data_IF_963115993132
#
_entry.id   IF_963115993132
#
_cell.length_a   1.000
_cell.length_b   1.000
_cell.length_c   1.000
_cell.angle_alpha   90.00
_cell.angle_beta   90.00
_cell.angle_gamma   90.00
#
_symmetry.space_group_name_H-M   'P 1'
#
loop_
_entity.id
_entity.type
_entity.pdbx_description
1 polymer ?
#
# COMPACT_ATOMS: atom_id res chain seq x y z
N UNK A 1 -21.91 1.37 10.71
CA UNK A 1 -21.06 0.83 10.22
C UNK A 1 -21.67 -1.09 10.69
N UNK A 2 -21.56 -1.85 9.66
CA UNK A 2 -22.28 -3.29 9.89
C UNK A 2 -21.94 -4.23 10.34
N UNK A 3 -21.68 -5.07 11.17
CA UNK A 3 -21.21 -6.35 11.98
C UNK A 3 -21.00 -7.38 10.82
N UNK A 4 -21.87 -7.55 9.85
CA UNK A 4 -22.04 -8.37 9.05
C UNK A 4 -20.89 -8.16 7.34
N UNK A 5 -20.36 -7.12 7.60
CA UNK A 5 -19.20 -6.87 6.64
C UNK A 5 -18.19 -6.52 7.17
N UNK A 6 -17.16 -7.02 7.35
CA UNK A 6 -15.86 -7.07 7.69
C UNK A 6 -15.11 -6.08 6.77
N UNK A 7 -14.40 -5.61 7.47
CA UNK A 7 -13.16 -4.86 6.83
C UNK A 7 -12.91 -5.12 5.53
N UNK A 8 -12.26 -5.19 4.12
CA UNK A 8 -12.07 -5.71 3.46
C UNK A 8 -10.50 -5.94 3.90
N UNK A 9 -10.26 -6.99 3.55
CA UNK A 9 -8.77 -7.44 4.34
C UNK A 9 -7.88 -6.68 3.55
N UNK A 10 -7.18 -6.35 3.88
CA UNK A 10 -5.81 -5.24 3.45
C UNK A 10 -4.89 -6.41 2.58
N UNK A 11 -4.32 -5.89 1.57
CA UNK A 11 -3.57 -6.90 1.20
C UNK A 11 -2.35 -6.59 0.94
N UNK A 12 -1.08 -7.55 1.32
CA UNK A 12 0.16 -6.93 0.69
C UNK A 12 0.73 -7.55 -0.36
N UNK A 13 1.03 -7.07 -1.40
CA UNK A 13 1.46 -8.08 -2.53
C UNK A 13 2.50 -7.37 -3.65
N UNK A 14 2.71 -7.85 -4.49
CA UNK A 14 4.09 -7.27 -5.37
C UNK A 14 3.62 -7.75 -6.93
N UNK A 15 4.48 -6.71 -7.63
CA UNK A 15 3.85 -7.13 -9.51
C UNK A 15 5.32 -6.31 -9.52
N UNK A 16 5.62 -6.65 -10.95
CA UNK A 16 6.54 -6.28 -11.70
C UNK A 16 5.57 -5.16 -12.58
N UNK A 17 6.49 -3.79 -12.52
CA UNK A 17 6.25 -2.76 -12.88
C UNK A 17 5.53 -1.48 -11.73
N UNK A 18 4.51 -1.35 -12.32
CA UNK A 18 3.39 -0.16 -11.71
C UNK A 18 2.25 -0.76 -11.41
N UNK A 19 1.74 -0.71 -9.67
CA UNK A 19 1.18 -1.47 -8.91
C UNK A 19 -0.42 -0.61 -8.95
N UNK A 20 -1.00 -1.72 -9.09
CA UNK A 20 -2.91 -1.26 -9.47
C UNK A 20 -3.08 -0.24 -8.90
N UNK A 21 -4.12 0.50 -9.37
CA UNK A 21 -4.57 2.10 -9.21
C UNK A 21 -4.97 1.71 -7.72
N UNK A 22 -4.85 3.04 -6.93
CA UNK A 22 -5.50 3.67 -5.86
C UNK A 22 -4.37 2.26 -4.80
N UNK A 23 -3.77 1.52 -5.33
CA UNK A 23 -2.65 1.04 -4.03
C UNK A 23 -1.73 1.75 -3.91
N UNK A 24 -0.85 1.72 -2.59
CA UNK A 24 -0.22 2.57 -1.76
C UNK A 24 1.54 1.93 -1.95
N UNK A 25 1.70 2.63 -3.09
CA UNK A 25 3.36 1.45 -2.97
C UNK A 25 4.18 1.80 -2.12
N UNK A 26 4.63 0.78 -1.29
CA UNK A 26 5.26 0.26 -0.38
C UNK A 26 6.85 0.36 -0.46
N UNK A 27 7.66 -0.22 -1.86
CA UNK A 27 8.71 -0.04 -1.71
C UNK A 27 9.27 -0.47 -3.00
N UNK A 28 9.77 0.34 -4.07
CA UNK A 28 10.57 -0.85 -5.58
C UNK A 28 11.85 -0.73 -5.49
N UNK A 29 12.08 -1.13 -6.48
CA UNK A 29 13.33 -1.67 -6.64
C UNK A 29 13.96 -1.66 -8.47
N UNK A 30 15.00 -0.89 -8.52
CA UNK A 30 14.67 -0.88 -10.12
C UNK A 30 16.02 -1.81 -10.85
N UNK A 31 16.32 -2.37 -12.07
CA UNK A 31 17.84 -2.91 -12.33
C UNK A 31 18.74 -1.69 -12.26
N UNK A 32 18.15 -0.23 -13.19
CA UNK A 32 19.10 0.46 -13.45
C UNK A 32 17.94 1.64 -13.28
N UNK A 33 18.40 2.81 -12.68
CA UNK A 33 17.53 3.97 -12.38
C UNK A 33 17.15 4.25 -13.71
N UNK A 34 15.40 4.24 -13.91
CA UNK A 34 15.17 5.10 -14.80
C UNK A 34 14.63 4.13 -15.87
N UNK A 35 15.22 2.83 -15.46
CA UNK A 35 14.57 1.68 -16.84
C UNK A 35 12.83 0.93 -16.04
N UNK A 36 11.76 1.53 -16.79
CA UNK A 36 10.72 1.18 -15.93
C UNK A 36 10.23 -0.52 -16.40
N UNK A 37 11.24 -1.16 -17.35
CA UNK A 37 10.62 -2.48 -17.98
C UNK A 37 10.78 -3.46 -16.63
N UNK A 38 11.94 -3.16 -15.80
CA UNK A 38 12.45 -4.42 -14.81
C UNK A 38 12.30 -3.70 -13.40
N UNK A 39 11.43 -3.22 -12.95
CA UNK A 39 10.84 -2.55 -11.42
C UNK A 39 10.35 -4.03 -10.47
N UNK A 40 10.30 -4.64 -9.47
CA UNK A 40 9.75 -4.63 -8.86
C UNK A 40 9.13 -3.98 -8.07
N UNK A 41 7.54 -3.85 -7.80
CA UNK A 41 7.41 -2.89 -6.90
C UNK A 41 6.17 -3.49 -5.84
N UNK A 42 6.72 -3.48 -3.91
CA UNK A 42 5.50 -3.98 -3.40
C UNK A 42 4.53 -3.08 -3.21
N UNK A 43 3.31 -3.36 -3.08
CA UNK A 43 2.04 -2.29 -2.83
C UNK A 43 1.40 -2.80 -1.49
N UNK A 44 0.47 -2.06 -1.09
CA UNK A 44 -0.66 -2.67 -0.38
C UNK A 44 -1.97 -1.89 -0.60
N UNK A 45 -3.05 -2.76 -0.73
CA UNK A 45 -3.96 -2.50 -1.16
C UNK A 45 -5.60 -3.04 -0.49
N UNK A 46 -6.65 -2.45 -0.20
CA UNK A 46 -8.00 -3.17 -0.01
C UNK A 46 -8.74 -3.54 -0.73
N UNK A 47 -9.18 -4.81 -1.16
CA UNK A 47 -9.53 -5.23 -2.27
C UNK A 47 -11.73 -5.14 -1.76
N UNK A 48 -11.75 -4.47 -2.09
CA UNK A 48 -13.39 -4.45 -2.51
C UNK A 48 -13.72 -5.25 -3.45
N UNK A 49 -14.72 -6.34 -3.54
CA UNK A 49 -15.07 -7.65 -4.19
C UNK A 49 -15.38 -6.90 -5.45
N UNK A 50 -15.58 -7.83 -6.53
CA UNK A 50 -15.39 -7.75 -8.17
C UNK A 50 -15.89 -6.27 -8.94
N UNK A 51 -14.73 -5.32 -8.78
CA UNK A 51 -15.02 -3.89 -9.34
C UNK A 51 -15.18 -2.57 -8.82
N UNK A 52 -13.72 -1.63 -9.00
CA UNK A 52 -14.08 -0.97 -9.21
C UNK A 52 -14.03 0.24 -8.05
N UNK A 53 -13.64 0.17 -7.02
CA UNK A 53 -12.22 1.27 -6.14
C UNK A 53 -11.48 0.30 -5.18
N UNK A 54 -9.98 0.26 -5.54
CA UNK A 54 -9.28 0.01 -4.45
C UNK A 54 -9.17 1.30 -3.72
N UNK A 55 -9.56 0.43 -1.72
CA UNK A 55 -9.97 1.54 -0.64
C UNK A 55 -8.30 1.42 -0.44
N UNK A 56 -8.33 3.04 -0.61
CA UNK A 56 -7.42 3.71 -0.21
C UNK A 56 -6.54 2.58 1.36
N UNK A 57 -5.78 2.01 1.69
CA UNK A 57 -4.87 1.50 2.73
C UNK A 57 -4.26 2.61 3.65
N UNK A 58 -4.16 3.59 2.92
CA UNK A 58 -3.89 5.32 3.76
C UNK A 58 -5.00 5.39 5.01
N UNK A 59 -6.10 5.29 3.99
CA UNK A 59 -7.47 5.80 5.09
C UNK A 59 -7.59 5.08 6.03
N UNK A 60 -7.31 3.34 6.29
CA UNK A 60 -6.88 2.48 7.39
C UNK A 60 -6.07 3.11 8.11
N UNK A 61 -4.75 3.23 8.15
CA UNK A 61 -3.62 3.72 8.23
C UNK A 61 -3.32 4.97 9.73
N UNK A 62 -3.97 5.77 8.43
CA UNK A 62 -3.92 7.37 9.06
C UNK A 62 -5.18 8.12 9.44
N UNK A 63 -6.46 7.62 9.89
CA UNK A 63 -7.77 7.78 9.70
C UNK A 63 -7.64 9.34 8.80
N UNK A 64 -9.13 9.49 9.54
CA UNK A 64 -9.40 10.66 7.97
C UNK A 64 -9.16 11.72 9.46
N UNK A 65 -9.52 13.58 9.37
CA UNK A 65 -9.70 14.78 9.47
C UNK A 65 -11.11 14.71 9.95
N UNK A 66 -11.35 14.93 10.98
CA UNK A 66 -12.90 15.59 11.22
C UNK A 66 -13.98 15.65 10.27
N UNK A 67 -14.69 15.31 9.60
CA UNK A 67 -15.87 15.53 8.48
C UNK A 67 -17.07 16.58 8.98
N UNK A 68 -17.12 17.58 8.12
CA UNK A 68 -18.27 18.52 9.07
C UNK A 68 -19.39 18.77 7.19
N UNK A 69 -20.61 18.85 7.69
CA UNK A 69 -21.19 19.41 6.27
C UNK A 69 -21.16 20.94 5.80
N UNK A 70 -21.06 21.59 4.52
CA UNK A 70 -21.41 22.52 4.43
C UNK A 70 -21.94 23.74 5.46
N UNK A 71 -22.87 23.00 6.72
CA UNK A 71 -23.71 23.96 7.66
C UNK A 71 -22.36 23.88 8.60
N UNK A 72 -21.51 23.35 8.52
CA UNK A 72 -20.50 22.70 10.12
C UNK A 72 -20.89 21.70 11.16
N UNK A 73 -21.64 21.18 10.76
CA UNK A 73 -21.91 19.88 11.65
C UNK A 73 -21.30 18.75 11.51
N UNK A 74 -20.63 17.99 12.20
CA UNK A 74 -19.72 16.91 12.51
C UNK A 74 -20.69 16.26 12.20
N UNK A 75 -19.78 15.34 11.24
CA UNK A 75 -20.25 14.42 10.18
C UNK A 75 -19.55 12.68 10.34
N UNK A 76 -18.63 13.03 11.58
CA UNK A 76 -17.52 11.92 11.81
C UNK A 76 -16.19 12.26 11.41
N UNK A 77 -15.37 10.88 11.98
CA UNK A 77 -13.56 10.81 11.54
C UNK A 77 -13.88 9.24 11.12
N UNK A 78 -12.96 8.76 10.62
CA UNK A 78 -12.55 7.48 10.66
C UNK A 78 -11.35 7.40 11.46
N UNK A 79 -11.66 6.57 12.21
CA UNK A 79 -10.25 6.42 13.35
C UNK A 79 -8.83 5.85 13.07
N UNK A 80 -7.84 6.31 13.14
CA UNK A 80 -6.68 5.88 12.31
C UNK A 80 -6.69 4.44 13.21
N UNK A 81 -6.50 3.21 12.62
CA UNK A 81 -6.23 1.78 12.77
C UNK A 81 -4.43 1.37 12.04
N UNK A 82 -3.38 1.89 12.85
CA UNK A 82 -2.45 1.62 12.55
C UNK A 82 -2.05 0.27 11.96
N UNK A 83 -2.34 -0.67 11.16
CA UNK A 83 -1.40 -1.64 10.88
C UNK A 83 -0.45 -2.08 10.74
N UNK A 84 0.43 -1.23 9.71
CA UNK A 84 1.33 -2.00 8.51
C UNK A 84 2.27 -0.82 8.60
N UNK A 85 2.25 0.27 8.46
CA UNK A 85 3.06 1.68 8.24
C UNK A 85 4.29 1.94 9.32
N UNK A 86 4.08 1.30 11.10
CA UNK A 86 4.37 1.40 11.77
C UNK A 86 6.05 0.04 11.64
N UNK A 87 5.10 -0.69 11.31
CA UNK A 87 6.24 -1.95 11.36
C UNK A 87 6.63 -2.05 9.64
N UNK A 88 6.20 -1.24 8.68
CA UNK A 88 7.24 -0.84 6.93
C UNK A 88 8.30 0.27 7.59
N UNK A 89 7.98 0.90 8.33
CA UNK A 89 9.34 1.48 8.62
C UNK A 89 10.29 1.27 9.11
N UNK A 90 10.20 0.57 10.32
CA UNK A 90 10.97 -0.21 11.08
C UNK A 90 11.32 -1.44 9.87
N UNK A 91 11.18 -1.71 9.29
CA UNK A 91 11.74 -2.63 8.08
C UNK A 91 11.93 -2.20 6.84
N UNK A 92 11.96 -0.96 6.61
CA UNK A 92 12.12 -0.37 5.38
C UNK A 92 13.46 -0.52 4.65
N UNK A 93 14.34 -0.19 5.24
CA UNK A 93 15.66 -0.51 5.15
C UNK A 93 15.97 -1.57 4.90
N UNK A 94 15.95 -2.73 5.44
CA UNK A 94 15.48 -3.98 5.45
C UNK A 94 15.39 -5.24 4.19
N UNK A 95 13.89 -4.82 3.55
CA UNK A 95 13.45 -4.81 2.54
C UNK A 95 14.03 -4.49 1.08
N UNK A 96 13.91 -2.87 1.20
CA UNK A 96 15.07 -2.34 0.44
C UNK A 96 16.29 -3.26 -0.07
N UNK A 97 17.06 -3.79 1.03
CA UNK A 97 18.38 -3.77 0.82
C UNK A 97 18.39 -5.62 0.33
N UNK A 98 17.24 -6.22 0.69
CA UNK A 98 17.35 -7.87 0.60
C UNK A 98 16.73 -7.77 -1.16
N UNK A 99 15.57 -6.74 -1.43
CA UNK A 99 14.75 -6.40 -2.47
C UNK A 99 16.40 -7.01 -3.62
N UNK A 100 16.86 -5.27 -3.58
CA UNK A 100 18.09 -5.00 -4.24
C UNK A 100 19.15 -6.39 -4.39
N UNK A 101 19.44 -6.79 -2.99
CA UNK A 101 20.15 -7.64 -3.54
C UNK A 101 19.83 -9.02 -4.02
N UNK A 102 18.86 -9.28 -4.03
CA UNK A 102 17.81 -10.75 -4.65
C UNK A 102 18.28 -10.22 -6.08
N UNK A 103 17.79 -9.04 -6.27
CA UNK A 103 17.83 -8.74 -7.83
C UNK A 103 19.15 -8.63 -8.96
N UNK A 104 20.11 -8.23 -7.81
CA UNK A 104 21.48 -7.97 -8.33
C UNK A 104 22.10 -9.71 -8.20
N UNK A 105 21.34 -10.75 -7.57
CA UNK A 105 21.72 -11.88 -7.51
C UNK A 105 21.32 -12.82 -8.74
N UNK A 106 19.82 -12.49 -9.00
CA UNK A 106 19.46 -12.97 -10.03
C UNK A 106 19.84 -12.53 -11.39
N UNK A 107 20.70 -11.02 -11.47
CA UNK A 107 21.18 -10.94 -12.94
C UNK A 107 22.02 -11.35 -13.03
N UNK A 108 23.19 -12.18 -11.97
CA UNK A 108 24.47 -12.46 -11.82
C UNK A 108 24.25 -13.77 -12.51
N UNK A 109 23.51 -14.37 -12.17
CA UNK A 109 23.22 -16.23 -12.40
C UNK A 109 22.09 -16.32 -13.39
N UNK A 110 22.13 -14.90 -14.74
CA UNK A 110 21.28 -15.32 -15.50
C UNK A 110 22.71 -15.46 -16.83
#
# INVERSE_FOLDING_TARGET
MNKNTPIPEIEVDWTWGSPPSGSVTLASAEVSPGTSSLRITIYATAVVGAGSFPAVARWFEFGTSERHTQVGRYTGRITAQPYFYPVWRAYKRRVRSRMTGAISKAIRNL
#
